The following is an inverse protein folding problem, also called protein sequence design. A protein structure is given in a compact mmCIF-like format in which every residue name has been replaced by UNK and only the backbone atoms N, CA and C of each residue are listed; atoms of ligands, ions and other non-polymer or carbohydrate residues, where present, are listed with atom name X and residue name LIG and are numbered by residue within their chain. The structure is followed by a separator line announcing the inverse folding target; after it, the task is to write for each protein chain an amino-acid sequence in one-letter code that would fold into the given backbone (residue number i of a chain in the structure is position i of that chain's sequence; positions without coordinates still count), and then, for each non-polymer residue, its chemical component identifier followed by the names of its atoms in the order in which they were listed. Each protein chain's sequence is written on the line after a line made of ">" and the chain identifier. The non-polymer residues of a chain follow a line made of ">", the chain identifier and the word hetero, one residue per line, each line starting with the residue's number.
data_IF_088463389001
#
_entry.id   IF_088463389001
#
_cell.length_a   1.000
_cell.length_b   1.000
_cell.length_c   1.000
_cell.angle_alpha   90.00
_cell.angle_beta   90.00
_cell.angle_gamma   90.00
#
_symmetry.space_group_name_H-M   'P 1'
#
loop_
_entity.id
_entity.type
_entity.pdbx_description
1 polymer ?
#
# COMPACT_ATOMS: atom_id res chain seq x y z
N UNK A 1 14.38 -17.24 -13.83
CA UNK A 1 13.25 -16.76 -14.21
C UNK A 1 13.05 -15.67 -12.74
N UNK A 2 13.10 -14.04 -13.49
CA UNK A 2 13.49 -13.63 -12.20
C UNK A 2 11.87 -12.64 -11.44
N UNK A 3 11.61 -13.01 -10.00
CA UNK A 3 10.50 -13.15 -9.62
C UNK A 3 9.71 -11.34 -9.46
N UNK A 4 10.28 -10.80 -10.08
CA UNK A 4 10.11 -8.87 -10.19
C UNK A 4 9.58 -8.65 -11.34
N UNK A 5 9.53 -9.37 -12.52
CA UNK A 5 9.11 -9.27 -13.34
C UNK A 5 7.21 -9.45 -13.69
N UNK A 6 6.48 -9.72 -12.37
CA UNK A 6 5.47 -9.68 -11.90
C UNK A 6 4.89 -8.44 -11.83
N UNK A 7 5.45 -8.00 -11.32
CA UNK A 7 5.47 -6.61 -10.92
C UNK A 7 4.94 -5.56 -11.18
N UNK A 8 6.15 -5.38 -12.51
CA UNK A 8 5.69 -3.63 -13.52
C UNK A 8 4.78 -4.20 -14.46
N UNK A 9 3.53 -3.61 -13.95
CA UNK A 9 2.42 -3.02 -14.79
C UNK A 9 2.68 -2.33 -16.56
N UNK A 10 3.10 -3.46 -17.29
CA UNK A 10 3.58 -3.01 -18.98
C UNK A 10 3.86 -1.16 -19.03
N UNK A 11 5.30 -1.15 -18.47
CA UNK A 11 6.28 -0.28 -19.38
C UNK A 11 7.33 -1.07 -20.45
N UNK A 12 6.87 -1.27 -21.56
CA UNK A 12 7.55 -1.83 -22.14
C UNK A 12 8.99 -1.08 -22.04
N UNK A 13 10.36 -1.55 -22.10
CA UNK A 13 11.63 -1.20 -22.15
C UNK A 13 12.23 -0.82 -20.53
N UNK A 14 11.58 -1.18 -19.55
CA UNK A 14 12.36 -1.54 -18.31
C UNK A 14 13.73 -2.59 -18.06
N UNK A 15 15.05 -1.88 -18.15
CA UNK A 15 15.94 -2.08 -17.67
C UNK A 15 16.41 -2.01 -16.50
N UNK A 16 16.01 -3.55 -15.65
CA UNK A 16 16.08 -3.63 -13.82
C UNK A 16 18.12 -3.78 -13.82
N UNK A 17 18.44 -2.39 -12.75
CA UNK A 17 19.96 -2.42 -12.29
C UNK A 17 19.37 -2.63 -11.12
N UNK A 18 20.73 -3.35 -9.83
CA UNK A 18 20.60 -3.52 -8.90
C UNK A 18 21.67 -2.80 -8.15
N UNK A 19 21.84 -2.20 -7.04
CA UNK A 19 22.67 -1.34 -5.45
C UNK A 19 22.60 -2.00 -5.01
N UNK A 20 23.53 -2.39 -4.49
CA UNK A 20 23.87 -3.08 -2.84
C UNK A 20 23.90 -2.07 -2.13
N UNK A 21 23.12 -1.56 -1.19
CA UNK A 21 23.39 -0.95 0.03
C UNK A 21 22.35 -0.92 1.08
N UNK A 22 23.11 -0.50 2.10
CA UNK A 22 23.00 -0.91 3.50
C UNK A 22 22.14 -1.95 3.86
N UNK A 23 23.06 -2.99 3.77
CA UNK A 23 22.97 -4.18 3.94
C UNK A 23 21.48 -4.94 2.54
N UNK A 24 21.48 -4.09 1.74
CA UNK A 24 19.89 -4.63 1.20
C UNK A 24 20.67 -4.36 -0.06
N UNK A 25 19.97 -5.59 -1.46
CA UNK A 25 20.04 -5.21 -2.53
C UNK A 25 18.74 -4.33 -3.01
N UNK A 26 18.75 -3.61 -3.91
CA UNK A 26 17.70 -3.08 -3.84
C UNK A 26 18.02 -2.86 -6.01
N UNK A 27 16.30 -3.41 -6.06
CA UNK A 27 16.17 -2.71 -7.92
C UNK A 27 16.00 -1.76 -8.22
N UNK A 28 17.04 -1.22 -9.06
CA UNK A 28 17.17 0.56 -9.73
C UNK A 28 15.79 -0.16 -11.30
N UNK A 29 14.58 0.33 -11.21
CA UNK A 29 14.11 0.54 -12.70
C UNK A 29 14.81 1.81 -13.44
N UNK A 30 14.94 1.73 -14.28
CA UNK A 30 15.41 2.45 -15.47
C UNK A 30 14.00 2.60 -16.25
N UNK A 31 13.52 3.51 -16.73
CA UNK A 31 12.26 4.36 -17.41
C UNK A 31 12.52 5.18 -18.07
N UNK A 32 12.22 4.81 -19.27
CA UNK A 32 12.53 6.03 -20.90
C UNK A 32 11.29 6.74 -20.37
N UNK A 33 11.32 8.28 -20.42
CA UNK A 33 10.46 9.30 -20.36
C UNK A 33 10.74 10.00 -21.81
N UNK A 34 9.90 10.05 -22.50
CA UNK A 34 9.77 11.06 -23.30
C UNK A 34 9.70 12.32 -23.02
N UNK A 35 9.05 12.59 -21.92
CA UNK A 35 9.11 14.96 -21.11
C UNK A 35 10.60 14.74 -20.61
N UNK A 36 11.60 13.75 -20.10
CA UNK A 36 12.51 13.90 -19.21
C UNK A 36 13.71 14.27 -19.98
N UNK A 37 13.76 15.41 -19.77
CA UNK A 37 15.42 16.06 -20.43
C UNK A 37 16.72 15.95 -19.60
N UNK A 38 16.49 15.31 -18.53
CA UNK A 38 18.06 15.17 -17.79
C UNK A 38 17.60 13.19 -17.37
N UNK A 39 19.12 12.60 -16.33
CA UNK A 39 18.47 11.99 -15.27
C UNK A 39 17.79 12.45 -14.39
N UNK A 40 17.04 11.89 -13.27
CA UNK A 40 16.67 11.95 -12.34
C UNK A 40 16.54 10.66 -11.78
N UNK A 41 16.56 10.20 -10.28
CA UNK A 41 16.53 9.34 -9.44
C UNK A 41 15.24 9.66 -8.53
N UNK A 42 14.63 8.66 -8.05
CA UNK A 42 13.47 8.95 -7.13
C UNK A 42 13.62 7.50 -6.13
N UNK A 43 13.66 7.38 -4.77
CA UNK A 43 13.44 6.09 -4.20
C UNK A 43 11.75 6.49 -3.69
N UNK A 44 11.63 4.82 -4.42
CA UNK A 44 10.01 4.59 -4.02
C UNK A 44 10.20 3.39 -2.87
N UNK A 45 9.46 4.10 -1.40
CA UNK A 45 9.90 3.25 -0.40
C UNK A 45 8.31 2.34 -0.26
N UNK A 46 7.40 2.73 -0.86
CA UNK A 46 6.41 1.80 -1.01
C UNK A 46 6.44 0.60 -1.59
N UNK A 47 7.07 0.75 -3.08
CA UNK A 47 7.76 -0.16 -3.74
C UNK A 47 8.41 -0.78 -3.48
N UNK A 48 9.74 -0.14 -2.69
CA UNK A 48 11.05 -0.69 -2.38
C UNK A 48 11.76 -0.79 -3.41
N UNK A 49 11.64 0.13 -4.59
CA UNK A 49 12.58 0.29 -5.39
C UNK A 49 12.93 1.62 -5.36
N UNK A 50 13.99 1.72 -6.46
CA UNK A 50 14.61 3.11 -6.62
C UNK A 50 14.66 2.92 -8.32
N UNK A 51 13.88 4.27 -8.94
CA UNK A 51 13.32 4.37 -9.63
C UNK A 51 14.19 5.61 -11.08
N UNK A 52 15.08 5.35 -11.85
CA UNK A 52 15.78 6.27 -12.49
C UNK A 52 15.03 6.69 -14.14
N UNK A 53 14.60 8.33 -14.24
CA UNK A 53 13.81 8.36 -15.08
C UNK A 53 14.85 8.81 -16.25
N UNK A 54 15.38 8.37 -17.61
CA UNK A 54 16.28 8.47 -18.47
C UNK A 54 15.30 8.83 -19.80
N UNK A 55 16.22 10.04 -20.35
CA UNK A 55 15.74 11.01 -21.46
C UNK A 55 15.69 10.03 -22.62
N UNK A 56 15.23 10.38 -23.88
CA UNK A 56 14.56 9.49 -24.77
C UNK A 56 15.63 9.12 -25.73
N UNK A 57 17.34 9.97 -25.33
CA UNK A 57 18.46 9.62 -26.79
C UNK A 57 19.26 9.05 -25.68
N UNK A 58 19.39 8.79 -23.87
CA UNK A 58 20.36 8.64 -23.17
C UNK A 58 20.26 7.22 -23.10
N UNK A 59 21.74 6.80 -23.15
CA UNK A 59 22.24 5.34 -23.20
C UNK A 59 22.27 4.73 -21.59
N UNK A 60 21.92 3.81 -22.01
CA UNK A 60 21.77 2.77 -20.34
C UNK A 60 23.16 2.75 -19.52
N UNK A 61 24.27 3.05 -20.15
CA UNK A 61 25.65 3.27 -19.73
C UNK A 61 25.69 4.77 -18.90
N UNK A 62 24.93 5.37 -19.13
CA UNK A 62 24.53 6.75 -18.46
C UNK A 62 23.86 6.84 -17.43
N UNK A 63 22.82 5.85 -17.28
CA UNK A 63 22.10 5.59 -15.83
C UNK A 63 22.88 4.66 -15.35
N UNK A 64 23.60 3.58 -15.40
CA UNK A 64 24.93 3.46 -14.49
C UNK A 64 25.69 3.91 -14.03
N UNK A 65 26.51 4.69 -14.58
CA UNK A 65 26.95 5.63 -13.89
C UNK A 65 26.46 6.59 -13.08
N UNK A 66 24.97 7.38 -13.37
CA UNK A 66 24.34 7.94 -12.75
C UNK A 66 23.87 7.48 -11.41
N UNK A 67 23.86 6.71 -11.21
CA UNK A 67 23.51 5.35 -10.02
C UNK A 67 24.76 5.13 -9.15
N UNK A 68 25.53 5.03 -9.51
CA UNK A 68 26.83 4.78 -8.90
C UNK A 68 27.49 6.21 -8.72
N UNK A 69 27.39 7.09 -9.22
CA UNK A 69 27.42 8.58 -8.62
C UNK A 69 26.69 8.93 -7.79
N UNK A 70 25.73 8.45 -7.41
CA UNK A 70 24.50 8.68 -6.43
C UNK A 70 24.47 7.45 -5.42
N UNK A 71 25.22 6.79 -5.05
CA UNK A 71 25.28 5.51 -4.10
C UNK A 71 25.15 6.28 -2.92
N UNK A 72 25.81 7.01 -2.68
CA UNK A 72 25.39 7.39 -1.30
C UNK A 72 23.83 7.93 -0.75
N UNK A 73 23.81 8.77 -2.13
CA UNK A 73 22.34 9.33 -1.73
C UNK A 73 20.72 8.29 -1.72
N UNK A 74 21.41 7.45 -2.14
CA UNK A 74 20.21 6.22 -2.48
C UNK A 74 20.53 4.92 -1.33
N UNK A 75 22.03 5.02 -0.59
CA UNK A 75 21.71 4.56 0.90
C UNK A 75 21.53 5.23 1.60
N UNK A 76 21.42 6.43 2.06
CA UNK A 76 20.97 7.24 2.64
C UNK A 76 19.05 7.30 2.84
N UNK A 77 18.47 6.94 1.86
CA UNK A 77 16.71 6.55 1.55
C UNK A 77 16.90 4.96 1.80
N UNK A 78 17.74 4.53 0.51
CA UNK A 78 17.22 2.79 1.59
C UNK A 78 17.47 2.75 2.99
N UNK A 79 18.48 3.30 3.75
CA UNK A 79 18.44 2.83 5.14
C UNK A 79 17.10 3.46 6.22
N UNK A 80 16.27 4.29 6.01
CA UNK A 80 15.49 4.62 6.21
C UNK A 80 13.91 3.71 5.59
N UNK A 81 14.08 2.88 4.65
CA UNK A 81 13.17 2.31 4.30
C UNK A 81 12.29 1.72 5.40
N UNK A 82 11.00 0.86 5.54
CA UNK A 82 10.57 -0.25 6.65
C UNK A 82 11.31 -1.39 6.40
N UNK A 83 11.21 -2.16 7.64
CA UNK A 83 11.48 -3.55 7.38
C UNK A 83 10.20 -4.62 6.85
N UNK A 84 10.69 -5.57 6.10
CA UNK A 84 9.98 -6.43 5.57
C UNK A 84 9.24 -7.15 6.46
N UNK A 85 7.55 -7.30 6.83
CA UNK A 85 6.53 -7.99 8.29
C UNK A 85 6.23 -9.47 7.23
N UNK A 86 6.93 -10.35 6.95
CA UNK A 86 6.19 -11.50 6.29
C UNK A 86 5.14 -11.88 6.55
N UNK A 87 4.01 -12.65 6.01
CA UNK A 87 2.90 -13.78 6.46
C UNK A 87 3.45 -14.29 7.03
N UNK A 88 4.37 -14.79 8.42
CA UNK A 88 4.91 -16.39 8.71
C UNK A 88 4.46 -16.60 10.11
N UNK A 89 4.33 -17.95 10.05
CA UNK A 89 3.95 -18.38 11.46
C UNK A 89 5.13 -17.36 12.79
N UNK A 90 3.82 -17.20 13.73
CA UNK A 90 4.59 -16.41 14.75
C UNK A 90 5.19 -14.81 14.71
N UNK A 91 4.51 -14.60 12.97
CA UNK A 91 4.52 -12.72 12.78
C UNK A 91 3.53 -11.91 13.44
N UNK A 92 4.45 -10.86 14.00
CA UNK A 92 3.46 -9.86 14.62
C UNK A 92 2.97 -8.86 13.56
N UNK A 93 2.06 -8.37 12.96
CA UNK A 93 1.70 -7.84 12.13
C UNK A 93 0.65 -6.25 13.05
N UNK A 94 0.67 -4.98 12.13
CA UNK A 94 -0.71 -4.23 12.98
C UNK A 94 -1.85 -4.76 12.24
N UNK A 95 -2.75 -4.38 13.37
CA UNK A 95 -3.94 -4.76 12.54
C UNK A 95 -5.02 -3.61 13.50
N UNK A 96 -5.91 -2.75 13.04
CA UNK A 96 -6.96 -2.18 13.82
C UNK A 96 -6.50 -1.14 15.17
N UNK A 97 -5.51 -0.80 14.59
CA UNK A 97 -4.73 0.23 15.50
C UNK A 97 -4.14 -0.40 16.29
N UNK A 98 -3.93 -1.81 16.92
CA UNK A 98 -3.20 -2.89 17.68
C UNK A 98 -2.11 -3.85 17.07
N UNK A 99 -1.80 -4.71 17.19
CA UNK A 99 -1.16 -6.16 16.65
C UNK A 99 -1.81 -7.11 16.49
N UNK A 100 -2.03 -7.35 15.89
CA UNK A 100 -2.56 -8.98 15.62
C UNK A 100 -1.05 -10.49 15.49
N UNK A 101 -1.03 -11.36 15.76
CA UNK A 101 -0.02 -12.21 15.93
C UNK A 101 -0.94 -13.68 14.96
N UNK A 102 0.55 -13.82 14.07
CA UNK A 102 0.05 -15.19 13.25
C UNK A 102 0.14 -16.61 13.62
N UNK A 103 -1.04 -17.25 14.65
CA UNK A 103 -0.92 -18.51 15.52
C UNK A 103 -1.27 -19.31 14.54
N UNK A 104 -0.01 -20.39 14.18
CA UNK A 104 -0.33 -20.99 13.34
C UNK A 104 -0.25 -22.51 14.04
N UNK A 105 -0.90 -23.68 14.25
CA UNK A 105 -1.37 -25.07 15.08
C UNK A 105 -0.66 -25.88 13.72
N UNK A 106 0.05 -25.72 13.10
CA UNK A 106 0.52 -26.95 12.32
C UNK A 106 -0.56 -27.41 11.31
N UNK A 107 -0.35 -28.87 10.45
CA UNK A 107 -0.52 -29.22 9.04
C UNK A 107 -2.43 -29.46 9.77
N UNK A 108 -2.44 -29.50 10.90
CA UNK A 108 -4.34 -29.26 11.21
C UNK A 108 -5.11 -28.55 10.52
N UNK A 109 -6.03 -29.23 9.21
CA UNK A 109 -7.25 -28.48 8.86
C UNK A 109 -7.87 -27.62 9.78
N UNK A 110 -7.84 -26.32 10.16
CA UNK A 110 -8.40 -25.16 10.72
C UNK A 110 -8.45 -24.44 9.84
N UNK A 111 -10.23 -23.92 9.85
CA UNK A 111 -10.32 -22.14 9.08
C UNK A 111 -9.16 -21.38 9.51
N UNK A 112 -9.45 -20.18 9.28
CA UNK A 112 -8.96 -18.99 9.37
C UNK A 112 -9.72 -18.76 10.86
N UNK A 113 -9.26 -18.05 11.98
CA UNK A 113 -10.14 -17.41 12.93
C UNK A 113 -9.71 -16.50 13.58
N UNK A 114 -9.51 -15.70 14.08
CA UNK A 114 -9.41 -14.42 15.20
C UNK A 114 -9.79 -14.42 16.68
N UNK A 115 -9.53 -14.58 17.10
CA UNK A 115 -9.23 -14.57 18.54
C UNK A 115 -8.46 -13.57 19.24
N UNK A 116 -9.03 -12.69 19.89
CA UNK A 116 -8.24 -11.50 20.63
C UNK A 116 -7.44 -10.76 19.81
N UNK A 117 -6.05 -11.10 19.94
CA UNK A 117 -4.83 -10.26 19.47
C UNK A 117 -4.46 -11.47 18.56
N UNK A 118 -5.21 -12.53 18.30
CA UNK A 118 -4.64 -13.92 17.28
C UNK A 118 -5.14 -14.01 16.52
N UNK A 119 -4.41 -14.56 15.15
CA UNK A 119 -4.98 -14.99 14.06
C UNK A 119 -4.49 -16.78 13.87
N UNK A 120 -5.52 -17.51 14.09
CA UNK A 120 -5.41 -18.89 14.37
C UNK A 120 -5.13 -19.69 12.96
N UNK A 121 -4.64 -19.98 12.86
CA UNK A 121 -4.17 -20.32 11.21
C UNK A 121 -3.82 -21.89 11.34
N UNK A 122 -4.71 -22.95 10.51
CA UNK A 122 -3.80 -24.48 10.53
C UNK A 122 -3.32 -24.32 8.91
N UNK A 123 -3.46 -26.07 8.51
CA UNK A 123 -2.87 -26.68 7.06
C UNK A 123 -1.30 -26.19 7.13
N UNK A 124 -0.88 -26.38 5.70
CA UNK A 124 0.64 -26.33 5.68
C UNK A 124 1.10 -25.45 5.56
N UNK A 125 2.30 -25.27 5.98
CA UNK A 125 3.01 -23.63 6.67
C UNK A 125 3.14 -22.42 5.37
N UNK A 126 3.44 -23.18 3.99
CA UNK A 126 3.80 -22.42 2.80
C UNK A 126 2.06 -21.62 2.32
N UNK A 127 1.03 -22.48 2.85
CA UNK A 127 -0.38 -21.75 2.72
C UNK A 127 -0.63 -20.44 3.49
N UNK A 128 0.27 -20.44 4.78
CA UNK A 128 -0.01 -19.23 5.51
C UNK A 128 0.25 -18.04 5.36
N UNK A 129 0.67 -17.71 4.33
CA UNK A 129 0.83 -16.07 3.77
C UNK A 129 -0.32 -15.62 2.63
N UNK A 130 -0.85 -17.12 2.10
CA UNK A 130 -2.08 -16.55 1.29
C UNK A 130 -3.25 -16.89 1.92
N UNK A 131 -3.90 -17.84 2.81
CA UNK A 131 -4.95 -17.38 4.00
C UNK A 131 -4.72 -16.53 4.88
N UNK A 132 -3.45 -15.72 5.01
CA UNK A 132 -3.77 -14.54 6.00
C UNK A 132 -4.15 -13.19 4.85
N UNK A 133 -3.37 -13.10 3.66
CA UNK A 133 -3.88 -12.05 2.94
C UNK A 133 -5.11 -12.05 2.42
N UNK A 134 -5.78 -13.23 2.61
CA UNK A 134 -7.32 -13.50 2.31
C UNK A 134 -8.16 -12.94 3.53
N UNK A 135 -7.96 -13.51 4.69
CA UNK A 135 -8.67 -13.27 5.85
C UNK A 135 -8.21 -11.55 5.77
N UNK A 136 -7.40 -11.16 5.65
CA UNK A 136 -7.04 -9.62 6.11
C UNK A 136 -8.03 -8.50 5.22
N UNK A 137 -8.36 -9.16 3.93
CA UNK A 137 -8.80 -8.26 2.90
C UNK A 137 -10.16 -9.05 3.36
N UNK A 138 -11.03 -9.85 3.72
CA UNK A 138 -12.17 -10.15 3.97
C UNK A 138 -12.29 -9.15 5.23
N UNK A 139 -11.70 -9.23 6.22
CA UNK A 139 -11.76 -8.24 7.22
C UNK A 139 -11.69 -6.90 7.28
N UNK A 140 -10.66 -6.35 5.94
CA UNK A 140 -11.02 -4.98 5.04
C UNK A 140 -11.94 -4.77 4.34
N UNK A 141 -12.88 -5.58 3.84
CA UNK A 141 -14.16 -5.48 3.33
C UNK A 141 -15.12 -5.15 3.69
N UNK A 142 -15.16 -6.01 5.38
CA UNK A 142 -16.09 -6.05 6.32
C UNK A 142 -16.42 -4.83 7.10
N UNK A 143 -15.07 -4.36 6.84
CA UNK A 143 -15.34 -3.01 7.96
C UNK A 143 -15.36 -1.84 6.90
N UNK A 144 -14.74 -1.78 5.63
CA UNK A 144 -14.75 -0.36 4.98
C UNK A 144 -16.38 -0.48 4.48
N UNK A 145 -16.91 -1.66 3.63
CA UNK A 145 -18.29 -2.04 3.17
C UNK A 145 -19.39 -1.07 4.19
N UNK A 146 -19.81 -1.43 5.33
CA UNK A 146 -20.94 -1.05 5.98
C UNK A 146 -20.66 0.50 5.99
N UNK A 147 -19.39 0.72 6.93
CA UNK A 147 -19.10 2.35 7.03
C UNK A 147 -19.47 3.37 5.52
N UNK A 148 -19.01 3.03 4.73
CA UNK A 148 -19.38 3.12 3.23
C UNK A 148 -20.58 3.28 2.97
N UNK A 149 -21.18 2.66 3.17
CA UNK A 149 -22.53 2.36 2.79
C UNK A 149 -23.63 3.00 3.72
N UNK A 150 -23.49 2.84 4.95
CA UNK A 150 -23.98 4.28 5.99
C UNK A 150 -23.82 5.43 5.43
N UNK A 151 -22.58 5.90 5.33
CA UNK A 151 -22.22 7.46 4.97
C UNK A 151 -22.78 7.65 3.67
N UNK A 152 -22.85 6.80 2.97
CA UNK A 152 -23.63 7.33 1.13
C UNK A 152 -25.31 7.27 1.53
N UNK A 153 -25.92 6.63 2.02
CA UNK A 153 -27.15 6.36 2.68
C UNK A 153 -27.42 7.62 3.35
N UNK A 154 -26.64 8.06 4.11
CA UNK A 154 -26.95 9.88 5.00
C UNK A 154 -26.96 10.92 4.23
N UNK A 155 -26.20 10.68 2.45
CA UNK A 155 -26.02 12.08 1.05
C UNK A 155 -27.27 11.46 0.16
N UNK A 156 -27.95 10.48 0.42
CA UNK A 156 -28.99 9.59 -0.17
C UNK A 156 -28.59 8.73 -1.58
N UNK A 157 -27.42 9.00 -1.16
CA UNK A 157 -26.39 7.89 -2.64
C UNK A 157 -26.27 6.50 -1.81
N UNK A 158 -26.14 5.78 -3.39
CA UNK A 158 -25.33 4.47 -3.25
C UNK A 158 -24.38 4.37 -3.40
N UNK A 159 -23.31 3.28 -3.03
CA UNK A 159 -21.83 3.37 -3.07
C UNK A 159 -21.62 1.75 -3.19
N UNK A 160 -21.03 1.09 -4.50
CA UNK A 160 -20.80 0.02 -4.55
C UNK A 160 -18.93 -0.51 -3.54
N UNK A 161 -18.50 -1.36 -3.12
CA UNK A 161 -17.45 -1.26 -2.23
C UNK A 161 -16.68 -2.54 -2.79
N UNK A 162 -15.50 -2.26 -2.98
CA UNK A 162 -14.46 -3.26 -3.07
C UNK A 162 -13.10 -3.14 -2.50
N UNK A 163 -12.05 -3.79 -1.98
CA UNK A 163 -10.91 -3.81 -1.68
C UNK A 163 -9.53 -4.29 -2.61
N UNK A 164 -8.92 -3.77 -3.28
CA UNK A 164 -7.46 -3.71 -3.72
C UNK A 164 -6.10 -3.24 -3.25
N UNK A 165 -5.29 -3.26 -3.43
CA UNK A 165 -3.88 -2.99 -3.00
C UNK A 165 -2.75 -2.50 -4.07
N UNK A 166 -3.51 -1.28 -4.79
CA UNK A 166 -3.22 0.36 -5.04
C UNK A 166 -2.02 0.22 -4.23
N UNK A 167 -0.41 0.81 -5.12
CA UNK A 167 0.80 1.67 -4.10
C UNK A 167 0.73 2.77 -3.95
N UNK A 168 -0.24 3.79 -5.00
CA UNK A 168 -0.06 5.12 -5.20
C UNK A 168 -1.42 5.57 -4.45
N UNK A 169 -2.23 5.00 -3.89
CA UNK A 169 -3.36 5.71 -3.27
C UNK A 169 -4.38 4.61 -2.23
N UNK A 170 -5.20 5.36 -1.07
CA UNK A 170 -5.51 4.34 -0.33
C UNK A 170 -7.28 3.82 -0.46
N UNK A 171 -7.43 5.16 -1.33
CA UNK A 171 -9.37 5.05 -2.00
C UNK A 171 -9.39 5.70 -3.31
N UNK A 172 -10.70 5.36 -3.95
CA UNK A 172 -10.79 5.79 -5.60
C UNK A 172 -12.24 5.95 -5.00
N UNK A 173 -12.86 6.77 -5.75
CA UNK A 173 -14.45 7.11 -5.92
C UNK A 173 -14.97 7.21 -7.69
N UNK A 174 -15.24 6.61 -8.35
CA UNK A 174 -15.75 6.67 -9.38
C UNK A 174 -16.75 7.32 -9.38
N UNK A 175 -17.53 7.94 -10.43
CA UNK A 175 -18.77 9.16 -11.06
C UNK A 175 -19.69 7.31 -11.23
N UNK A 176 -19.71 6.75 -10.90
CA UNK A 176 -20.58 5.59 -11.08
C UNK A 176 -21.19 5.10 -9.45
N UNK A 177 -20.45 5.53 -8.35
CA UNK A 177 -20.71 5.61 -6.92
C UNK A 177 -19.80 3.95 -6.71
N UNK A 178 -18.87 3.46 -7.76
CA UNK A 178 -18.14 2.58 -7.55
C UNK A 178 -16.72 2.92 -6.53
N UNK A 179 -16.54 2.82 -5.01
CA UNK A 179 -15.70 2.90 -4.24
C UNK A 179 -14.67 1.53 -4.07
N UNK A 180 -13.34 2.40 -4.80
CA UNK A 180 -12.35 1.04 -4.47
C UNK A 180 -11.12 1.39 -2.84
N UNK A 181 -10.83 0.93 -1.75
CA UNK A 181 -10.18 0.91 -0.79
C UNK A 181 -8.57 0.26 -1.16
N UNK A 182 -7.83 0.59 -0.52
CA UNK A 182 -6.25 -0.43 -0.35
C UNK A 182 -6.56 -1.51 1.10
N UNK A 183 -6.97 -2.69 0.77
CA UNK A 183 -7.14 -3.29 2.67
C UNK A 183 -6.27 -3.20 2.91
N UNK A 184 -5.05 -2.83 3.08
CA UNK A 184 -4.05 -2.24 3.78
C UNK A 184 -4.06 -1.49 4.82
N UNK A 185 -5.56 -0.52 4.98
CA UNK A 185 -6.23 0.18 5.67
C UNK A 185 -6.47 -0.38 6.72
N UNK A 186 -6.90 -1.63 7.04
CA UNK A 186 -7.04 -2.50 7.84
C UNK A 186 -6.24 -2.67 9.19
N UNK A 187 -4.84 -2.29 8.53
CA UNK A 187 -3.83 -2.17 8.93
C UNK A 187 -3.37 -1.00 9.95
N UNK A 188 -4.00 -0.02 9.48
CA UNK A 188 -3.99 1.36 9.82
C UNK A 188 -5.25 1.54 11.40
N UNK A 189 -5.10 2.63 12.16
CA UNK A 189 -5.96 2.79 13.30
C UNK A 189 -7.31 3.29 12.48
N UNK A 190 -8.35 2.89 13.01
CA UNK A 190 -9.82 2.84 13.05
C UNK A 190 -9.96 4.50 12.70
N UNK A 191 -9.64 5.38 13.23
CA UNK A 191 -9.91 6.67 13.41
C UNK A 191 -9.26 7.04 11.77
N UNK A 192 -8.19 6.57 11.31
CA UNK A 192 -7.81 6.83 9.85
C UNK A 192 -8.10 6.16 9.16
N UNK A 193 -8.54 5.04 9.05
CA UNK A 193 -9.83 4.19 7.95
C UNK A 193 -11.05 5.11 7.66
N UNK A 194 -11.74 5.47 9.13
CA UNK A 194 -13.00 6.68 9.62
C UNK A 194 -13.03 7.40 8.37
N UNK A 195 -11.64 8.09 8.46
CA UNK A 195 -11.18 9.31 7.47
C UNK A 195 -10.71 9.07 6.30
N UNK A 196 -10.69 8.27 6.01
CA UNK A 196 -10.38 7.65 4.40
C UNK A 196 -11.50 7.39 4.18
N UNK A 197 -12.65 7.02 4.56
CA UNK A 197 -14.28 6.09 3.92
C UNK A 197 -14.91 8.08 3.68
N UNK A 198 -14.72 8.79 4.70
CA UNK A 198 -15.33 10.10 4.50
C UNK A 198 -14.62 10.37 3.60
N UNK A 199 -13.54 10.45 3.09
CA UNK A 199 -13.17 11.22 1.88
C UNK A 199 -13.69 10.78 0.57
N UNK A 200 -14.15 9.23 0.45
CA UNK A 200 -13.94 8.82 -0.62
C UNK A 200 -15.97 8.84 -0.89
N UNK A 201 -16.08 8.76 0.10
CA UNK A 201 -18.03 8.97 -0.22
C UNK A 201 -18.12 10.58 0.25
N UNK A 202 -17.49 11.53 0.66
CA UNK A 202 -17.68 12.68 -0.17
C UNK A 202 -17.56 13.42 -1.66
N UNK A 203 -16.40 12.51 -2.33
CA UNK A 203 -16.19 12.13 -3.71
C UNK A 203 -17.48 11.79 -4.57
N UNK A 204 -19.01 11.30 -3.90
CA UNK A 204 -20.02 10.96 -4.06
C UNK A 204 -20.82 12.27 -4.58
N UNK A 205 -20.49 13.50 -4.27
CA UNK A 205 -21.04 14.66 -4.24
C UNK A 205 -20.21 16.00 -4.51
N UNK A 206 -19.06 16.09 -4.20
CA UNK A 206 -17.98 16.83 -5.03
C UNK A 206 -16.97 15.79 -5.41
N UNK A 207 -16.73 16.00 -6.73
CA UNK A 207 -15.73 15.48 -7.75
C UNK A 207 -14.11 16.12 -7.21
N UNK A 208 -13.84 17.77 -6.81
CA UNK A 208 -12.85 17.92 -6.80
C UNK A 208 -12.90 18.32 -5.09
N UNK A 209 -11.50 18.68 -4.95
CA UNK A 209 -10.80 18.81 -3.73
C UNK A 209 -11.28 20.58 -2.86
N UNK A 210 -12.18 21.04 -3.11
CA UNK A 210 -12.69 22.40 -3.15
C UNK A 210 -13.16 22.39 -1.70
N UNK A 211 -13.44 23.79 -0.93
CA UNK A 211 -13.75 24.12 0.46
C UNK A 211 -14.98 22.95 0.60
N UNK A 212 -16.37 23.10 -0.44
CA UNK A 212 -17.12 22.45 -0.03
C UNK A 212 -16.87 20.64 -0.05
N UNK A 213 -15.70 20.34 -0.45
CA UNK A 213 -15.61 18.74 -0.58
C UNK A 213 -14.95 18.51 0.76
N UNK A 214 -14.03 19.74 1.27
CA UNK A 214 -13.14 19.70 2.70
C UNK A 214 -14.35 19.61 3.90
N UNK A 215 -15.35 20.11 4.04
CA UNK A 215 -16.13 21.03 4.54
C UNK A 215 -17.58 19.21 4.86
N UNK A 216 -17.66 18.81 4.11
CA UNK A 216 -18.42 17.25 3.87
C UNK A 216 -17.71 16.47 4.08
N UNK A 217 -16.41 16.17 3.92
CA UNK A 217 -16.04 14.92 4.54
C UNK A 217 -15.58 15.48 5.82
N UNK A 218 -15.59 16.69 6.17
CA UNK A 218 -15.53 16.95 7.96
C UNK A 218 -16.41 16.39 8.63
N UNK A 219 -17.64 16.43 8.06
CA UNK A 219 -18.98 16.83 8.46
C UNK A 219 -19.69 15.24 8.78
N UNK A 220 -18.31 14.01 8.22
CA UNK A 220 -18.60 12.56 7.64
C UNK A 220 -18.37 11.49 8.34
N UNK A 221 -17.41 12.66 9.32
CA UNK A 221 -16.32 11.72 10.11
C UNK A 221 -16.03 12.68 11.72
N UNK A 222 -16.03 11.88 12.81
CA UNK A 222 -15.73 12.62 14.60
C UNK A 222 -14.56 12.37 14.43
N UNK A 223 -13.29 11.93 12.84
CA UNK A 223 -12.20 12.21 13.03
C UNK A 223 -11.36 13.26 12.37
N UNK A 224 -10.07 13.82 12.98
CA UNK A 224 -9.41 14.93 12.42
C UNK A 224 -8.44 14.41 10.65
N UNK A 225 -9.35 14.62 9.56
CA UNK A 225 -8.80 14.59 8.51
C UNK A 225 -7.42 14.85 8.14
N UNK A 226 -6.64 15.91 8.47
CA UNK A 226 -5.54 16.38 8.53
C UNK A 226 -4.80 15.23 9.30
N UNK A 227 -4.99 15.11 10.81
CA UNK A 227 -4.25 14.20 11.41
C UNK A 227 -4.08 13.28 10.44
N UNK A 228 -5.01 12.45 10.02
CA UNK A 228 -4.92 11.37 9.31
C UNK A 228 -4.54 10.82 8.31
N UNK A 229 -4.34 12.28 7.24
CA UNK A 229 -3.56 12.34 6.35
C UNK A 229 -1.93 12.56 6.64
N UNK A 230 -1.56 13.52 7.70
CA UNK A 230 -0.09 13.48 8.53
C UNK A 230 -0.01 11.44 8.78
N UNK A 231 -0.18 10.98 9.28
CA UNK A 231 -0.27 9.52 10.03
C UNK A 231 0.12 8.45 8.62
N UNK A 232 -1.07 8.45 7.39
CA UNK A 232 -0.73 8.14 6.39
C UNK A 232 0.44 8.03 5.66
N UNK A 233 1.21 9.59 5.48
CA UNK A 233 2.33 9.98 4.62
C UNK A 233 3.57 9.33 5.97
N UNK A 234 3.31 9.16 6.84
CA UNK A 234 4.49 9.24 7.78
C UNK A 234 4.57 7.56 8.24
N UNK A 235 3.46 6.80 8.16
CA UNK A 235 3.17 5.19 8.28
C UNK A 235 2.63 4.45 7.15
N UNK A 236 2.52 4.97 6.21
CA UNK A 236 1.65 4.54 5.13
C UNK A 236 2.84 3.64 4.32
N UNK A 237 3.93 3.86 4.21
CA UNK A 237 4.85 3.44 3.53
C UNK A 237 4.94 1.63 3.95
N UNK A 238 5.38 1.76 5.65
CA UNK A 238 5.26 0.89 6.29
C UNK A 238 3.92 -0.56 5.77
N UNK A 239 3.21 -0.13 6.18
CA UNK A 239 1.79 -0.59 5.67
C UNK A 239 1.97 -1.53 4.13
N UNK A 240 2.64 -1.11 3.81
CA UNK A 240 2.73 -1.69 2.08
C UNK A 240 4.36 -2.44 2.24
N UNK A 241 4.96 -2.89 3.67
CA UNK A 241 6.02 -3.80 3.94
C UNK A 241 5.49 -4.60 4.24
N UNK A 242 4.12 -5.00 5.49
CA UNK A 242 3.45 -5.78 5.72
C UNK A 242 3.37 -6.99 4.72
N UNK A 243 3.40 -7.95 5.03
CA UNK A 243 2.92 -9.72 3.86
C UNK A 243 4.27 -9.62 2.87
N UNK A 244 5.16 -9.07 3.49
CA UNK A 244 6.20 -8.86 1.93
C UNK A 244 7.25 -10.08 2.29
N UNK A 245 8.02 -10.84 1.59
CA UNK A 245 8.98 -11.68 1.85
C UNK A 245 10.46 -10.94 2.35
N UNK A 246 11.11 -11.52 3.21
CA UNK A 246 12.54 -10.49 3.40
C UNK A 246 13.53 -10.93 2.01
#
# INVERSE_FOLDING_TARGET
>A
MNPFSRWFGGVAGAHDLEVTCAGRTVAVAVVRSPRARRLTLRADAVRGVVRIALPPRAKLAEAEAFVAAHHGWIAARVARWPVAVPFAPGATIPFDGGTLTLDWHGERRAGVVRDGDRLILGGAAATVPGRTLRWLRAAALGDLAPATMALAARLGHTATVSVRDPASRWGSCATSGAINYSWRLILAPPAVRQSVVAHEVAHLVHANHGAAFWALAGDLTDGDLAAARVWLRRHGAALHWVGRAT
#
